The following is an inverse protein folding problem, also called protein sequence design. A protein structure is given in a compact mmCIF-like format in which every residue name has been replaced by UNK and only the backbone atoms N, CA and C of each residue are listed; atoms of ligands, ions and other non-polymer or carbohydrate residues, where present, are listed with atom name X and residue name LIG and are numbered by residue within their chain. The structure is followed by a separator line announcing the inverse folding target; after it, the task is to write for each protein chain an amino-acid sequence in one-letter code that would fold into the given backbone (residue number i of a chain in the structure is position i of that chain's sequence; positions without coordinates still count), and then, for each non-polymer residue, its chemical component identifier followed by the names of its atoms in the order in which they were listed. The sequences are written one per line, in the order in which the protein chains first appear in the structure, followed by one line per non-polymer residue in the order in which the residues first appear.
data_IF_057905908860
#
_entry.id   IF_057905908860
#
_cell.length_a   1.000
_cell.length_b   1.000
_cell.length_c   1.000
_cell.angle_alpha   90.00
_cell.angle_beta   90.00
_cell.angle_gamma   90.00
#
_symmetry.space_group_name_H-M   'P 1'
#
loop_
_entity.id
_entity.type
_entity.pdbx_description
1 polymer ?
#
# COMPACT_ATOMS: atom_id res chain seq x y z
N UNK A 1 -0.82 -18.61 8.38
CA UNK A 1 -1.31 -17.33 8.51
C UNK A 1 -1.63 -16.98 7.06
N UNK A 2 -2.92 -16.87 6.59
CA UNK A 2 -2.84 -16.24 5.41
C UNK A 2 -2.19 -14.70 4.90
N UNK A 3 -2.35 -13.99 3.73
CA UNK A 3 -1.43 -12.95 3.17
C UNK A 3 -2.53 -11.98 3.08
N UNK A 4 -2.16 -10.60 2.58
CA UNK A 4 -2.97 -9.87 2.30
C UNK A 4 -3.00 -9.27 0.17
N UNK A 5 -3.84 -9.93 0.05
CA UNK A 5 -3.92 -9.74 -1.64
C UNK A 5 -4.35 -8.42 -2.05
N UNK A 6 -3.40 -7.93 -3.47
CA UNK A 6 -3.95 -6.41 -3.73
C UNK A 6 -4.83 -6.98 -5.12
N UNK A 7 -5.56 -6.42 -5.52
CA UNK A 7 -6.45 -6.94 -6.74
C UNK A 7 -7.13 -6.11 -7.29
N UNK A 8 -6.47 -5.65 -8.82
CA UNK A 8 -7.46 -5.13 -9.55
C UNK A 8 -7.92 -5.54 -11.04
N UNK A 9 -9.08 -6.12 -11.59
CA UNK A 9 -9.41 -6.42 -12.78
C UNK A 9 -8.48 -7.79 -12.80
N UNK A 10 -7.65 -8.32 -13.87
CA UNK A 10 -7.07 -9.48 -13.93
C UNK A 10 -5.60 -9.21 -13.47
N UNK A 11 -5.20 -7.78 -12.73
CA UNK A 11 -3.73 -7.75 -11.80
C UNK A 11 -3.98 -8.58 -10.85
N UNK A 12 -3.64 -9.20 -10.00
CA UNK A 12 -3.26 -9.72 -8.60
C UNK A 12 -1.46 -8.90 -8.48
N UNK A 13 -1.67 -8.26 -7.51
CA UNK A 13 0.02 -8.32 -6.50
C UNK A 13 0.29 -9.51 -5.84
N UNK A 14 1.02 -9.55 -5.07
CA UNK A 14 1.95 -10.48 -4.16
C UNK A 14 1.33 -10.48 -2.86
N UNK A 15 1.67 -11.66 -2.13
CA UNK A 15 1.04 -11.75 -0.50
C UNK A 15 1.88 -10.67 -0.08
N UNK A 16 0.93 -9.96 0.84
CA UNK A 16 1.44 -8.75 1.81
C UNK A 16 1.21 -9.03 2.93
N UNK A 17 2.19 -8.94 4.33
CA UNK A 17 1.55 -8.87 5.53
C UNK A 17 0.38 -7.37 5.74
N UNK A 18 -0.12 -7.62 6.44
CA UNK A 18 -1.13 -6.34 7.18
C UNK A 18 -0.69 -5.29 7.81
N UNK A 19 0.64 -5.26 8.46
CA UNK A 19 1.50 -4.45 8.66
C UNK A 19 2.05 -3.60 7.23
N UNK A 20 2.22 -4.26 6.29
CA UNK A 20 3.35 -3.51 5.43
C UNK A 20 2.05 -2.71 5.14
N UNK A 21 0.71 -3.03 4.43
CA UNK A 21 -0.13 -2.30 3.94
C UNK A 21 -0.66 -0.79 5.37
N UNK A 22 -0.70 -1.41 6.58
CA UNK A 22 -1.35 -0.16 7.30
C UNK A 22 0.05 0.59 7.09
N UNK A 23 0.78 0.11 7.59
CA UNK A 23 2.39 0.56 7.54
C UNK A 23 2.90 1.95 6.56
N UNK A 24 2.64 1.53 4.98
CA UNK A 24 2.44 2.52 3.73
C UNK A 24 1.37 3.41 4.06
N UNK A 25 0.36 2.92 4.25
CA UNK A 25 -0.88 4.11 4.66
C UNK A 25 -1.00 4.90 5.41
N UNK A 26 -0.29 4.34 6.40
CA UNK A 26 -0.30 5.23 7.62
C UNK A 26 1.39 6.59 7.72
N UNK A 27 1.98 5.67 6.75
CA UNK A 27 3.38 6.85 6.75
C UNK A 27 3.04 8.24 6.14
N UNK A 28 1.98 7.57 4.64
CA UNK A 28 1.23 8.36 3.86
C UNK A 28 0.65 9.77 4.43
N UNK A 29 -0.83 9.22 5.18
CA UNK A 29 -1.50 9.79 6.20
C UNK A 29 -0.60 10.84 7.45
N UNK A 30 0.86 10.45 7.84
CA UNK A 30 1.79 11.40 8.73
C UNK A 30 2.58 12.55 7.73
N UNK A 31 2.39 12.15 6.36
CA UNK A 31 2.68 13.10 5.42
C UNK A 31 2.13 14.36 5.48
N UNK A 32 0.11 13.91 5.29
CA UNK A 32 -0.16 14.65 5.18
C UNK A 32 -0.88 15.89 5.94
N UNK A 33 -1.65 16.83 5.86
CA UNK A 33 -1.74 17.84 7.16
C UNK A 33 -3.83 18.17 6.60
N UNK A 34 -3.89 18.86 7.87
CA UNK A 34 -5.25 19.55 7.99
C UNK A 34 -6.65 18.63 7.19
N UNK A 35 -6.97 19.14 6.57
CA UNK A 35 -8.60 18.40 5.83
C UNK A 35 -8.05 17.50 4.85
N UNK A 36 -6.90 17.07 4.42
CA UNK A 36 -6.53 16.53 3.61
C UNK A 36 -6.17 15.04 4.31
N UNK A 37 -5.53 15.11 5.30
CA UNK A 37 -5.21 14.10 6.39
C UNK A 37 -6.18 13.12 6.79
N UNK A 38 -7.32 14.22 7.05
CA UNK A 38 -8.50 13.82 8.06
C UNK A 38 -9.51 13.09 7.01
N UNK A 39 -9.61 13.29 5.58
CA UNK A 39 -10.20 13.15 4.47
C UNK A 39 -9.47 11.33 4.46
N UNK A 40 -8.20 11.39 3.75
CA UNK A 40 -7.46 10.54 3.80
C UNK A 40 -7.66 9.04 5.11
N UNK A 41 -7.49 9.50 6.50
CA UNK A 41 -7.46 8.98 7.41
C UNK A 41 -8.99 8.35 7.59
N UNK A 42 -9.87 9.38 6.91
CA UNK A 42 -11.55 8.21 6.75
C UNK A 42 -11.71 7.38 6.05
N UNK A 43 -11.48 7.58 4.58
CA UNK A 43 -11.58 6.74 3.33
C UNK A 43 -10.38 5.34 3.79
N UNK A 44 -9.04 5.49 4.63
CA UNK A 44 -8.31 4.56 4.42
C UNK A 44 -8.42 3.60 6.01
N UNK A 45 -9.55 4.14 6.27
CA UNK A 45 -9.92 3.79 7.73
C UNK A 45 -9.51 1.81 8.33
N UNK A 46 -10.75 1.46 7.13
CA UNK A 46 -10.25 -0.10 7.78
C UNK A 46 -8.56 -0.84 7.34
N UNK A 47 -8.76 -0.13 6.41
CA UNK A 47 -7.07 -0.98 6.24
C UNK A 47 -5.62 -0.27 7.03
N UNK A 48 -5.69 1.20 7.69
CA UNK A 48 -5.15 1.39 8.48
C UNK A 48 -5.25 0.68 10.08
N UNK A 49 -6.69 0.50 10.73
CA UNK A 49 -7.11 -0.14 11.97
C UNK A 49 -6.55 -1.82 11.71
N UNK A 50 -6.24 -2.15 10.41
CA UNK A 50 -6.09 -3.81 10.01
C UNK A 50 -7.84 -4.45 10.08
N UNK A 51 -8.95 -3.66 10.06
CA UNK A 51 -10.41 -3.88 10.24
C UNK A 51 -10.91 -4.19 8.39
N UNK A 52 -9.79 -5.51 8.11
CA UNK A 52 -10.24 -6.54 6.93
C UNK A 52 -10.80 -7.63 7.45
N UNK A 53 -11.71 -7.81 6.53
CA UNK A 53 -12.80 -9.17 7.23
C UNK A 53 -12.50 -10.33 5.61
N UNK A 54 -13.13 -10.77 5.58
CA UNK A 54 -13.25 -12.14 4.37
C UNK A 54 -13.35 -11.19 3.56
N UNK A 55 -14.78 -10.31 3.26
CA UNK A 55 -14.54 -9.64 1.74
C UNK A 55 -14.00 -8.74 1.17
N UNK A 56 -13.07 -8.13 2.17
CA UNK A 56 -12.18 -7.08 1.77
C UNK A 56 -12.14 -5.86 1.98
N UNK A 57 -11.46 -4.99 1.79
CA UNK A 57 -11.98 -3.76 1.25
C UNK A 57 -12.02 -2.79 0.15
N UNK A 58 -12.74 -2.26 -0.73
CA UNK A 58 -12.81 -2.41 -1.91
C UNK A 58 -12.18 -0.80 -2.07
N UNK A 59 -11.55 -0.46 -2.71
CA UNK A 59 -11.18 1.10 -3.28
C UNK A 59 -11.29 1.77 -4.79
N UNK A 60 -12.97 2.28 -4.71
CA UNK A 60 -13.45 2.78 -5.81
C UNK A 60 -12.56 4.07 -6.10
N UNK A 61 -12.88 4.89 -7.20
CA UNK A 61 -12.55 5.63 -7.85
C UNK A 61 -12.49 6.97 -6.94
N UNK A 62 -12.68 7.22 -6.05
CA UNK A 62 -12.55 8.40 -4.69
C UNK A 62 -11.26 8.22 -4.45
N UNK A 63 -10.96 6.82 -3.30
CA UNK A 63 -9.74 6.23 -2.89
C UNK A 63 -8.81 6.64 -4.02
N UNK A 64 -8.78 6.12 -5.02
CA UNK A 64 -7.58 6.28 -5.82
C UNK A 64 -7.23 7.44 -6.28
N UNK A 65 -8.13 8.42 -6.03
CA UNK A 65 -7.66 9.92 -6.07
C UNK A 65 -7.22 10.57 -4.50
N UNK A 66 -7.77 9.93 -4.05
CA UNK A 66 -7.31 9.81 -2.48
C UNK A 66 -5.42 9.57 -2.58
N UNK A 67 -5.15 8.81 -2.66
CA UNK A 67 -4.02 7.98 -2.64
C UNK A 67 -2.94 7.78 -3.56
N UNK A 68 -3.17 7.97 -4.85
CA UNK A 68 -2.35 7.94 -5.84
C UNK A 68 -1.03 8.68 -5.89
N UNK A 69 -1.11 10.22 -5.41
CA UNK A 69 -0.20 11.11 -5.95
C UNK A 69 0.73 11.34 -4.62
N UNK A 70 0.12 10.94 -3.11
CA UNK A 70 0.81 10.62 -2.16
C UNK A 70 1.81 9.49 -2.19
N UNK A 71 1.06 8.64 -2.59
CA UNK A 71 1.45 7.42 -2.63
C UNK A 71 2.83 7.56 -3.57
N UNK A 72 2.70 7.65 -4.71
CA UNK A 72 3.84 7.82 -5.58
C UNK A 72 4.82 8.60 -5.17
N UNK A 73 4.54 9.94 -4.20
CA UNK A 73 5.67 10.65 -3.51
C UNK A 73 6.44 9.59 -2.57
N UNK A 74 5.54 8.92 -1.58
CA UNK A 74 6.10 8.39 -0.84
C UNK A 74 7.19 6.83 -1.39
N UNK A 75 6.78 6.40 -2.27
CA UNK A 75 7.41 5.65 -3.30
C UNK A 75 8.44 5.97 -3.87
N UNK A 76 8.95 6.95 -4.02
CA UNK A 76 10.02 7.71 -4.52
C UNK A 76 10.64 8.20 -3.78
N UNK A 77 10.30 8.42 -2.49
CA UNK A 77 11.11 8.83 -1.06
C UNK A 77 11.88 7.73 -0.64
N UNK A 78 11.14 6.45 -1.23
CA UNK A 78 11.97 5.14 -0.38
C UNK A 78 12.65 4.72 -1.37
N UNK A 79 12.33 4.81 -2.73
CA UNK A 79 13.47 4.82 -3.77
C UNK A 79 14.71 5.64 -3.46
N UNK A 80 14.79 6.68 -3.29
CA UNK A 80 15.89 7.43 -3.05
C UNK A 80 16.47 6.62 -1.21
N UNK A 81 16.11 6.87 -0.72
CA UNK A 81 16.43 6.18 0.74
C UNK A 81 17.01 4.75 0.60
N UNK A 82 16.33 4.19 -0.48
CA UNK A 82 17.20 2.62 -0.92
C UNK A 82 18.22 2.41 -1.93
N UNK A 83 18.11 3.49 -3.00
CA UNK A 83 19.18 3.36 -4.04
C UNK A 83 18.37 3.07 -5.03
N UNK A 84 17.19 3.01 -5.27
CA UNK A 84 16.72 2.52 -6.68
C UNK A 84 16.55 1.00 -6.67
N UNK A 85 16.55 0.27 -5.60
CA UNK A 85 16.32 -1.14 -5.89
C UNK A 85 15.26 -2.09 -6.79
N UNK A 86 15.09 -2.48 -7.67
CA UNK A 86 13.93 -3.22 -8.02
C UNK A 86 13.07 -3.94 -6.65
N UNK A 87 12.17 -3.70 -6.88
CA UNK A 87 10.65 -3.43 -5.75
C UNK A 87 11.48 -4.86 -5.03
N UNK A 88 11.35 -6.27 -5.56
CA UNK A 88 11.32 -7.37 -5.36
C UNK A 88 13.33 -7.61 -4.65
N UNK A 89 14.30 -6.67 -4.82
CA UNK A 89 15.09 -6.89 -4.52
C UNK A 89 15.84 -6.23 -3.09
N UNK A 90 14.19 -5.19 -2.65
CA UNK A 90 14.95 -4.05 -2.05
C UNK A 90 15.39 -4.37 -0.76
N UNK A 91 16.59 -3.95 -0.37
CA UNK A 91 17.45 -4.16 0.80
C UNK A 91 16.85 -4.04 2.39
N UNK A 92 16.62 -5.22 3.14
CA UNK A 92 16.04 -4.90 4.63
C UNK A 92 16.90 -4.10 5.33
N UNK A 93 16.59 -2.62 5.10
CA UNK A 93 17.56 -1.42 5.96
C UNK A 93 17.56 -1.92 7.60
N UNK A 94 16.74 -2.76 8.02
CA UNK A 94 16.34 -2.74 9.41
C UNK A 94 16.87 -3.69 10.42
N UNK A 95 17.83 -4.31 9.57
CA UNK A 95 18.85 -5.55 10.20
C UNK A 95 18.26 -6.50 10.07
N UNK A 96 17.30 -7.03 9.58
CA UNK A 96 16.61 -8.49 9.65
C UNK A 96 16.28 -8.52 10.80
N UNK A 97 15.02 -8.10 11.37
CA UNK A 97 14.22 -8.47 12.41
C UNK A 97 13.31 -8.95 11.35
N UNK A 98 12.51 -10.19 12.39
CA UNK A 98 11.20 -10.72 11.70
C UNK A 98 10.26 -9.39 11.66
N UNK A 99 10.03 -7.85 12.35
CA UNK A 99 9.16 -7.32 11.85
C UNK A 99 9.44 -6.59 10.58
N UNK A 100 10.34 -6.71 10.38
CA UNK A 100 11.40 -5.56 9.61
C UNK A 100 11.20 -6.60 8.11
N UNK A 101 10.89 -8.11 7.96
CA UNK A 101 10.76 -8.55 7.20
C UNK A 101 9.15 -8.95 7.07
N UNK A 102 8.37 -8.80 8.10
CA UNK A 102 6.86 -8.41 7.77
C UNK A 102 5.92 -7.52 8.14
N UNK A 103 6.32 -5.96 7.20
CA UNK A 103 6.18 -5.21 6.82
C UNK A 103 6.42 -3.99 7.73
N UNK A 104 7.33 -3.72 8.95
CA UNK A 104 7.64 -2.72 9.51
C UNK A 104 8.94 -2.02 8.44
N UNK A 105 9.61 -3.16 7.75
CA UNK A 105 11.25 -2.66 6.92
C UNK A 105 10.66 -1.58 5.88
N UNK A 106 11.67 -0.84 5.40
CA UNK A 106 11.41 -0.47 4.19
C UNK A 106 11.22 -0.67 2.74
N UNK A 107 12.23 -1.55 3.12
CA UNK A 107 12.13 -2.78 1.61
C UNK A 107 11.00 -3.33 1.36
N UNK A 108 10.33 -3.51 2.19
CA UNK A 108 8.96 -4.45 2.15
C UNK A 108 7.78 -3.38 2.07
N UNK A 109 7.75 -2.50 2.50
CA UNK A 109 6.82 -0.88 2.76
C UNK A 109 7.05 -0.45 0.96
N UNK A 110 8.17 -0.50 0.10
CA UNK A 110 8.66 0.06 -0.70
C UNK A 110 7.97 -0.92 -1.97
N UNK A 111 8.20 -2.38 -1.67
CA UNK A 111 7.40 -2.85 -2.09
C UNK A 111 5.91 -3.61 -2.46
N UNK A 112 5.26 -3.24 -0.63
CA UNK A 112 3.85 -2.95 -0.91
C UNK A 112 3.64 -1.58 -2.00
N UNK A 113 3.93 -0.43 -1.76
CA UNK A 113 3.94 0.75 -2.05
C UNK A 113 3.93 0.53 -4.01
N UNK A 114 4.87 -0.59 -4.25
CA UNK A 114 4.67 -0.58 -5.55
C UNK A 114 3.48 -1.18 -6.23
N UNK A 115 2.86 -2.55 -5.47
CA UNK A 115 2.09 -2.92 -5.73
C UNK A 115 0.51 -2.23 -5.50
N UNK A 116 0.58 -1.33 -4.77
CA UNK A 116 -0.67 -0.77 -4.72
C UNK A 116 -0.69 0.55 -5.96
N UNK A 117 0.72 0.65 -6.08
CA UNK A 117 0.82 1.80 -7.50
C UNK A 117 0.41 1.23 -8.82
N UNK A 118 0.75 0.02 -8.59
CA UNK A 118 0.45 -0.91 -10.24
C UNK A 118 -1.17 -1.21 -10.12
N UNK A 119 -1.79 -1.54 -9.11
CA UNK A 119 -3.32 -1.28 -8.67
C UNK A 119 -3.74 -0.09 -8.83
N UNK A 120 -3.38 0.74 -8.77
CA UNK A 120 -3.82 2.29 -9.51
C UNK A 120 -3.62 2.26 -10.71
N UNK A 121 -2.80 2.13 -11.68
CA UNK A 121 -2.55 2.43 -12.44
C UNK A 121 -3.53 1.09 -13.40
N UNK A 122 -3.66 0.11 -13.00
CA UNK A 122 -4.40 -0.57 -13.90
C UNK A 122 -5.90 -0.22 -13.60
N UNK A 123 -6.35 0.43 -12.06
CA UNK A 123 -7.59 1.17 -12.02
C UNK A 123 -8.42 2.30 -13.43
N UNK A 124 -7.01 2.64 -13.39
CA UNK A 124 -7.14 4.04 -14.53
C UNK A 124 -7.46 3.24 -15.99
N UNK A 125 -6.32 2.11 -16.13
CA UNK A 125 -6.45 1.80 -17.64
C UNK A 125 -7.85 1.17 -17.92
N UNK A 126 -8.71 0.65 -16.64
CA UNK A 126 -9.82 -0.30 -17.06
C UNK A 126 -10.95 0.58 -16.43
N UNK A 127 -11.16 1.71 -17.11
CA UNK A 127 -12.13 2.37 -16.09
C UNK A 127 -12.92 2.64 -14.89
N UNK A 128 -11.54 2.26 -14.05
CA UNK A 128 -12.21 2.38 -12.90
C UNK A 128 -12.82 0.90 -12.04
N UNK A 129 -12.39 0.20 -12.65
CA UNK A 129 -12.57 -0.98 -12.03
C UNK A 129 -12.37 -0.73 -10.36
N UNK A 130 -12.47 -1.21 -9.36
CA UNK A 130 -11.83 -1.34 -7.96
C UNK A 130 -11.16 -1.97 -7.58
N UNK A 131 -9.89 -1.52 -6.92
CA UNK A 131 -9.23 -2.47 -6.37
C UNK A 131 -9.46 -3.15 -4.95
N UNK A 132 -9.42 -4.14 -5.05
CA UNK A 132 -10.02 -5.18 -3.46
C UNK A 132 -8.60 -5.49 -2.50
N UNK A 133 -8.82 -5.15 -1.55
CA UNK A 133 -7.84 -5.57 -0.69
C UNK A 133 -8.17 -6.82 0.46
N UNK A 134 -7.70 -7.76 0.29
CA UNK A 134 -8.15 -9.38 0.88
C UNK A 134 -7.64 -10.34 1.70
N UNK A 135 -7.57 -10.88 2.08
CA UNK A 135 -7.09 -12.23 3.00
C UNK A 135 -7.32 -13.36 1.87
N UNK A 136 -6.00 -13.87 2.03
CA UNK A 136 -6.28 -15.48 1.56
C UNK A 136 -5.63 -16.59 2.66
#
# INVERSE_FOLDING_TARGET
MGGLYVQCGEYGGEDKSMSAISGVLGAIAEGLSGADKAAFMLAFRPLIDGDVDEEGVELGAEHVRLLEAPLRAYYAALGEKLGHPEPWEAPDLDGGSVDAKYGAGDGWRYYCAHDLLQACEVHREQEGEPIVIFYM
#
